data_IF_823602436553
#
_entry.id   IF_823602436553
#
_cell.length_a   1.000
_cell.length_b   1.000
_cell.length_c   1.000
_cell.angle_alpha   90.00
_cell.angle_beta   90.00
_cell.angle_gamma   90.00
#
_symmetry.space_group_name_H-M   'P 1'
#
loop_
_entity.id
_entity.type
_entity.pdbx_description
1 polymer ?
#
# COMPACT_ATOMS: atom_id res chain seq x y z
N UNK A 1 -16.78 -40.67 31.73
CA UNK A 1 -15.85 -41.12 30.06
C UNK A 1 -16.27 -40.44 28.90
N UNK A 2 -18.08 -41.07 28.95
CA UNK A 2 -18.82 -40.63 27.46
C UNK A 2 -18.85 -39.21 27.53
N UNK A 3 -18.97 -38.19 28.42
CA UNK A 3 -19.39 -36.64 28.17
C UNK A 3 -18.26 -36.04 27.86
N UNK A 4 -16.51 -36.45 28.23
CA UNK A 4 -15.68 -36.01 27.61
C UNK A 4 -15.18 -36.27 26.37
N UNK A 5 -15.25 -37.49 25.60
CA UNK A 5 -15.43 -37.40 24.38
C UNK A 5 -16.07 -37.00 23.03
N UNK A 6 -17.32 -36.79 23.73
CA UNK A 6 -18.47 -35.99 23.63
C UNK A 6 -17.90 -34.78 23.27
N UNK A 7 -17.54 -33.56 23.74
CA UNK A 7 -16.63 -32.00 24.15
C UNK A 7 -16.02 -32.60 23.15
N UNK A 8 -14.67 -33.68 23.19
CA UNK A 8 -13.81 -33.56 22.27
C UNK A 8 -14.11 -33.35 20.75
N UNK A 9 -15.01 -34.71 20.13
CA UNK A 9 -15.38 -34.46 19.08
C UNK A 9 -16.41 -33.42 18.55
N UNK A 10 -17.10 -32.80 19.26
CA UNK A 10 -17.54 -31.32 19.17
C UNK A 10 -16.61 -30.36 18.96
N UNK A 11 -15.72 -29.96 19.46
CA UNK A 11 -14.83 -28.87 19.25
C UNK A 11 -14.08 -30.09 17.72
N UNK A 12 -13.72 -30.45 17.42
CA UNK A 12 -12.93 -30.87 16.47
C UNK A 12 -14.01 -30.96 15.33
N UNK A 13 -15.36 -30.86 15.34
CA UNK A 13 -16.23 -30.77 14.50
C UNK A 13 -16.19 -28.91 13.94
N UNK A 14 -16.42 -28.42 15.39
CA UNK A 14 -16.24 -27.00 15.16
C UNK A 14 -14.94 -26.52 14.26
N UNK A 15 -13.94 -27.06 14.93
CA UNK A 15 -12.76 -26.54 14.17
C UNK A 15 -12.69 -26.95 12.94
N UNK A 16 -12.92 -28.19 12.50
CA UNK A 16 -13.10 -28.69 11.11
C UNK A 16 -13.91 -27.65 10.24
N UNK A 17 -15.40 -27.26 10.70
CA UNK A 17 -16.08 -26.11 9.74
C UNK A 17 -15.55 -24.99 9.87
N UNK A 18 -14.87 -24.77 10.76
CA UNK A 18 -14.30 -23.24 10.88
C UNK A 18 -12.99 -22.77 9.71
N UNK A 19 -12.38 -24.21 9.83
CA UNK A 19 -11.36 -23.91 8.75
C UNK A 19 -12.03 -24.04 7.44
N UNK A 20 -13.07 -24.59 6.90
CA UNK A 20 -13.39 -25.08 5.68
C UNK A 20 -13.89 -23.36 4.88
N UNK A 21 -14.86 -22.90 5.87
CA UNK A 21 -15.26 -21.68 5.56
C UNK A 21 -14.08 -20.45 5.52
N UNK A 22 -12.94 -21.02 6.12
CA UNK A 22 -11.58 -19.86 6.18
C UNK A 22 -11.19 -19.87 4.89
N UNK A 23 -10.99 -21.33 4.27
CA UNK A 23 -10.41 -21.15 3.04
C UNK A 23 -11.19 -21.33 2.13
N UNK A 24 -12.25 -21.04 2.04
CA UNK A 24 -13.86 -20.58 1.22
C UNK A 24 -13.91 -19.33 1.07
N UNK A 25 -13.91 -18.52 1.96
CA UNK A 25 -13.83 -17.10 1.67
C UNK A 25 -12.08 -16.50 1.44
N UNK A 26 -10.79 -17.51 1.58
CA UNK A 26 -9.54 -17.61 1.05
C UNK A 26 -9.79 -17.14 -0.24
N UNK A 27 -10.33 -18.28 -1.18
CA UNK A 27 -10.54 -18.82 -2.56
C UNK A 27 -11.03 -17.69 -3.37
N UNK A 28 -12.74 -17.18 -2.68
CA UNK A 28 -13.72 -16.19 -3.07
C UNK A 28 -12.38 -14.64 -2.98
N UNK A 29 -11.85 -14.21 -2.07
CA UNK A 29 -11.27 -13.12 -2.02
C UNK A 29 -10.07 -13.34 -3.54
N UNK A 30 -9.62 -14.38 -3.44
CA UNK A 30 -8.57 -14.64 -4.10
C UNK A 30 -8.92 -14.17 -5.73
N UNK A 31 -10.22 -14.62 -5.84
CA UNK A 31 -10.76 -14.84 -7.20
C UNK A 31 -11.27 -13.40 -7.92
N UNK A 32 -11.58 -12.81 -6.88
CA UNK A 32 -11.84 -11.19 -6.13
C UNK A 32 -10.89 -10.00 -6.65
N UNK A 33 -9.55 -10.48 -5.79
CA UNK A 33 -8.63 -9.72 -6.06
C UNK A 33 -7.76 -10.27 -7.76
N UNK A 34 -8.18 -11.24 -8.18
CA UNK A 34 -7.54 -11.46 -9.70
C UNK A 34 -8.48 -10.59 -10.74
N UNK A 35 -9.69 -10.55 -10.18
CA UNK A 35 -10.40 -9.77 -11.53
C UNK A 35 -9.96 -8.30 -11.11
N UNK A 36 -10.08 -7.46 -9.81
CA UNK A 36 -9.79 -6.81 -9.75
C UNK A 36 -8.44 -6.32 -9.97
N UNK A 37 -7.59 -6.62 -10.41
CA UNK A 37 -6.24 -7.11 -11.05
C UNK A 37 -6.08 -6.90 -12.25
N UNK A 38 -6.78 -7.78 -13.34
CA UNK A 38 -7.22 -7.76 -14.53
C UNK A 38 -7.60 -6.14 -14.92
N UNK A 39 -8.45 -5.92 -14.17
CA UNK A 39 -9.62 -4.95 -14.20
C UNK A 39 -8.78 -3.66 -13.84
N UNK A 40 -7.35 -3.37 -13.53
CA UNK A 40 -6.26 -2.59 -13.33
C UNK A 40 -6.91 -1.62 -12.23
N UNK A 41 -7.46 -2.31 -11.33
CA UNK A 41 -8.36 -1.37 -10.08
C UNK A 41 -7.20 -1.38 -9.15
N UNK A 42 -5.52 -1.90 -8.50
CA UNK A 42 -5.10 -1.47 -7.60
C UNK A 42 -3.99 -0.76 -8.77
N UNK A 43 -4.42 0.44 -7.94
CA UNK A 43 -3.02 1.60 -8.74
C UNK A 43 -2.44 1.56 -7.40
N UNK A 44 -2.35 1.24 -6.37
CA UNK A 44 -1.88 1.73 -5.05
C UNK A 44 -2.24 2.63 -4.28
N UNK A 45 -1.19 3.62 -3.19
CA UNK A 45 -1.62 4.60 -3.09
C UNK A 45 -1.08 5.61 -3.82
N UNK A 46 -2.35 6.54 -4.35
CA UNK A 46 -1.76 7.93 -5.05
C UNK A 46 -1.13 8.69 -4.35
N UNK A 47 -0.36 9.33 -5.25
CA UNK A 47 1.03 10.71 -4.17
C UNK A 47 -0.25 11.77 -4.31
N UNK A 48 0.21 12.25 -3.05
CA UNK A 48 -0.50 13.83 -2.90
C UNK A 48 0.34 14.81 -3.86
N UNK A 49 -0.05 15.07 -4.58
CA UNK A 49 0.04 15.88 -6.31
C UNK A 49 0.54 17.47 -5.65
N UNK A 50 -0.12 17.78 -4.33
CA UNK A 50 -0.62 19.08 -3.40
C UNK A 50 1.26 19.09 -3.55
N UNK A 51 0.78 18.39 -2.33
CA UNK A 51 2.47 18.08 -1.22
C UNK A 51 3.77 18.15 -1.92
N UNK A 52 3.75 17.66 -3.62
CA UNK A 52 4.76 17.40 -4.30
C UNK A 52 5.29 18.71 -5.36
N UNK A 53 4.22 19.41 -5.25
CA UNK A 53 4.26 20.33 -5.82
C UNK A 53 5.09 21.67 -5.44
N UNK A 54 4.50 22.07 -4.00
CA UNK A 54 4.76 22.70 -3.21
C UNK A 54 6.59 22.42 -2.64
N UNK A 55 6.57 20.87 -2.41
CA UNK A 55 8.15 20.90 -2.44
C UNK A 55 8.89 21.35 -3.47
N UNK A 56 8.24 20.92 -4.91
CA UNK A 56 8.97 21.33 -5.97
C UNK A 56 9.54 22.88 -5.84
N UNK A 57 8.19 23.15 -5.78
CA UNK A 57 8.68 25.08 -5.86
C UNK A 57 9.89 25.40 -4.72
N UNK A 58 9.71 24.87 -3.70
CA UNK A 58 10.71 25.40 -2.29
C UNK A 58 12.20 24.60 -2.81
N UNK A 59 12.22 23.82 -3.07
CA UNK A 59 13.34 22.89 -4.17
C UNK A 59 13.84 23.91 -4.74
N UNK A 60 12.80 24.68 -6.08
CA UNK A 60 13.45 25.15 -6.99
C UNK A 60 13.92 26.89 -6.13
N UNK A 61 13.30 26.72 -5.47
CA UNK A 61 13.98 28.83 -4.51
C UNK A 61 15.23 28.11 -3.55
N UNK A 62 15.80 26.76 -4.10
CA UNK A 62 17.13 26.63 -3.40
C UNK A 62 16.86 26.39 -1.15
N UNK A 63 15.96 26.73 -0.76
CA UNK A 63 15.74 26.08 0.32
C UNK A 63 16.06 25.04 0.87
N UNK A 64 16.26 24.66 2.21
CA UNK A 64 17.25 23.61 2.80
C UNK A 64 16.40 22.62 3.12
N UNK A 65 16.56 21.16 3.19
CA UNK A 65 15.62 20.26 3.43
C UNK A 65 14.81 20.15 4.83
N UNK A 66 16.07 20.36 5.15
CA UNK A 66 15.29 20.83 7.08
C UNK A 66 14.49 21.72 6.89
N UNK A 67 14.09 23.06 6.57
CA UNK A 67 13.16 23.71 6.62
C UNK A 67 11.99 23.29 5.04
N UNK A 68 11.87 22.43 4.14
CA UNK A 68 11.25 21.93 4.04
C UNK A 68 10.18 21.39 4.90
N UNK A 69 10.89 20.36 5.29
CA UNK A 69 10.36 19.43 6.07
C UNK A 69 9.53 19.93 7.06
N UNK A 70 9.95 21.55 8.04
CA UNK A 70 9.25 21.79 9.11
C UNK A 70 8.17 22.39 8.52
N UNK A 71 8.39 23.40 7.38
CA UNK A 71 6.98 23.68 6.55
C UNK A 71 6.14 22.95 6.09
N UNK A 72 6.33 21.83 5.21
CA UNK A 72 5.26 21.29 5.22
C UNK A 72 5.54 19.83 5.99
N UNK A 73 5.87 19.70 7.00
CA UNK A 73 5.74 18.45 7.69
C UNK A 73 5.76 17.30 7.16
N UNK A 74 6.66 16.86 6.08
CA UNK A 74 6.73 16.21 5.48
C UNK A 74 8.53 15.43 5.60
N UNK A 75 8.48 13.58 5.40
CA UNK A 75 9.53 13.32 5.72
C UNK A 75 10.75 13.68 4.89
N UNK A 76 12.22 13.55 5.10
CA UNK A 76 13.33 13.80 4.53
C UNK A 76 13.09 12.90 3.05
N UNK A 77 12.80 11.77 3.28
CA UNK A 77 12.37 10.61 2.04
C UNK A 77 11.50 11.14 1.06
N UNK A 78 10.79 11.31 1.42
CA UNK A 78 8.98 12.01 0.82
C UNK A 78 10.11 13.40 -0.26
N UNK A 79 10.59 14.10 0.49
CA UNK A 79 11.63 15.39 -0.74
C UNK A 79 12.87 14.65 -1.55
N UNK A 80 13.46 13.75 -1.19
CA UNK A 80 14.54 12.89 -1.69
C UNK A 80 14.04 12.40 -3.28
N UNK A 81 12.62 11.59 -2.61
CA UNK A 81 11.70 10.53 -3.50
C UNK A 81 11.55 11.91 -4.95
N UNK A 82 10.80 13.50 -4.43
CA UNK A 82 10.21 14.11 -5.36
C UNK A 82 11.64 14.60 -6.09
N UNK A 83 12.70 15.19 -5.78
CA UNK A 83 13.83 15.23 -6.19
C UNK A 83 14.57 14.30 -7.21
N UNK A 84 14.29 13.13 -6.81
CA UNK A 84 14.79 12.04 -7.85
C UNK A 84 13.75 11.93 -8.75
N UNK A 85 12.62 12.58 -8.99
CA UNK A 85 11.49 12.49 -9.78
C UNK A 85 11.72 13.72 -10.67
N UNK A 86 11.13 14.65 -10.26
CA UNK A 86 12.27 15.71 -11.21
C UNK A 86 13.21 15.30 -12.49
N UNK A 87 14.45 14.85 -11.50
CA UNK A 87 15.59 14.49 -12.45
C UNK A 87 15.36 13.63 -13.11
N UNK A 88 14.72 12.62 -13.26
CA UNK A 88 14.20 11.55 -14.00
C UNK A 88 13.52 12.01 -15.45
N UNK A 89 12.57 13.17 -14.84
CA UNK A 89 11.70 13.86 -15.94
C UNK A 89 12.60 14.16 -17.19
N UNK A 90 13.66 15.39 -16.61
CA UNK A 90 14.72 15.97 -17.21
C UNK A 90 15.09 15.41 -18.21
N UNK A 91 15.67 14.03 -17.51
CA UNK A 91 16.52 13.00 -18.84
C UNK A 91 15.76 12.33 -19.56
N UNK A 92 13.93 12.29 -19.26
CA UNK A 92 13.65 11.57 -20.69
C UNK A 92 13.08 12.76 -21.65
N UNK A 93 13.62 13.82 -21.19
CA UNK A 93 12.80 14.65 -22.61
C UNK A 93 14.59 15.02 -23.20
N UNK A 94 15.44 14.95 -22.75
CA UNK A 94 16.68 15.08 -23.79
C UNK A 94 16.88 13.74 -24.69
N UNK A 95 16.35 12.33 -24.68
CA UNK A 95 16.60 11.51 -25.39
C UNK A 95 15.97 11.17 -26.24
N UNK A 96 14.68 12.35 -26.77
CA UNK A 96 14.29 12.04 -27.65
C UNK A 96 13.87 13.49 -28.63
#
# INVERSE_FOLDING_TARGET
>A
MISRVLTEFMIDLAAAMARDDYETRRKRQAQGIEKAKTLGKYQGRKPDLKLRENIQLLLTEGKSWSQVQELLGCSRSTIATVKKLTSTSLSDTINN
#
